data_IF_671889796952
#
_entry.id   IF_671889796952
#
_cell.length_a   1.000
_cell.length_b   1.000
_cell.length_c   1.000
_cell.angle_alpha   90.00
_cell.angle_beta   90.00
_cell.angle_gamma   90.00
#
_symmetry.space_group_name_H-M   'P 1'
#
loop_
_entity.id
_entity.type
_entity.pdbx_description
1 polymer ?
#
# COMPACT_ATOMS: atom_id res chain seq x y z
N UNK A 1 12.05 0.84 -17.50
CA UNK A 1 10.35 0.11 -16.45
C UNK A 1 10.26 0.51 -17.70
N UNK A 2 9.17 0.03 -18.11
CA UNK A 2 8.07 0.74 -18.80
C UNK A 2 6.46 1.45 -17.91
N UNK A 3 6.50 1.91 -18.51
CA UNK A 3 4.90 2.65 -17.99
C UNK A 3 3.93 1.55 -17.50
N UNK A 4 3.58 0.70 -18.15
CA UNK A 4 2.17 0.06 -17.44
C UNK A 4 3.21 -0.57 -16.82
N UNK A 5 4.31 -1.01 -16.43
CA UNK A 5 4.54 -1.96 -15.38
C UNK A 5 5.48 -1.17 -14.43
N UNK A 6 5.12 0.17 -13.73
CA UNK A 6 5.50 1.42 -13.32
C UNK A 6 3.89 1.27 -12.66
N UNK A 7 2.83 1.66 -13.55
CA UNK A 7 1.44 1.83 -13.02
C UNK A 7 1.04 0.50 -12.36
N UNK A 8 1.55 -0.57 -12.96
CA UNK A 8 1.31 -2.01 -12.27
C UNK A 8 1.92 -1.95 -10.72
N UNK A 9 3.38 -1.79 -10.48
CA UNK A 9 3.62 -2.16 -9.12
C UNK A 9 3.38 -0.93 -8.63
N UNK A 10 2.70 0.45 -8.57
CA UNK A 10 2.40 0.90 -7.98
C UNK A 10 0.84 0.85 -7.07
N UNK A 11 0.16 0.23 -8.56
CA UNK A 11 -1.32 -0.29 -7.87
C UNK A 11 -1.30 -1.76 -7.02
N UNK A 12 -0.27 -2.79 -7.52
CA UNK A 12 -0.06 -3.58 -6.03
C UNK A 12 0.11 -3.32 -4.89
N UNK A 13 1.30 -2.45 -4.71
CA UNK A 13 1.78 -1.55 -3.75
C UNK A 13 0.25 -0.99 -2.76
N UNK A 14 -0.76 -0.21 -3.65
CA UNK A 14 -2.39 -0.09 -2.81
C UNK A 14 -3.24 -0.86 -2.48
N UNK A 15 -2.77 -2.17 -3.60
CA UNK A 15 -4.00 -3.07 -2.69
C UNK A 15 -3.34 -3.59 -1.49
N UNK A 16 -2.11 -4.06 -1.46
CA UNK A 16 -1.74 -5.06 -0.15
C UNK A 16 -1.30 -3.67 1.02
N UNK A 17 -0.95 -2.24 0.46
CA UNK A 17 -1.13 -1.29 1.82
C UNK A 17 -2.42 -1.13 2.36
N UNK A 18 -3.40 -0.83 1.49
CA UNK A 18 -4.52 -1.00 1.55
C UNK A 18 -5.46 -2.12 2.47
N UNK A 19 -4.87 -3.14 1.82
CA UNK A 19 -4.96 -4.62 2.96
C UNK A 19 -5.15 -4.33 4.41
N UNK A 20 -3.60 -4.16 4.49
CA UNK A 20 -2.96 -4.09 5.38
C UNK A 20 -3.76 -2.77 6.72
N UNK A 21 -4.09 -1.54 6.30
CA UNK A 21 -4.41 -0.60 6.90
C UNK A 21 -5.66 -1.17 7.26
N UNK A 22 -6.73 -1.97 6.21
CA UNK A 22 -7.91 -2.27 6.72
C UNK A 22 -8.18 -3.41 7.96
N UNK A 23 -6.95 -4.07 7.99
CA UNK A 23 -6.94 -5.00 9.33
C UNK A 23 -6.31 -4.16 9.96
N UNK A 24 -5.42 -3.34 10.43
CA UNK A 24 -5.17 -2.22 11.39
C UNK A 24 -6.63 -1.51 12.14
N UNK A 25 -7.57 -1.48 11.45
CA UNK A 25 -8.55 -0.65 11.97
C UNK A 25 -9.73 -1.53 12.24
N UNK A 26 -9.59 -3.08 12.25
CA UNK A 26 -10.53 -3.80 12.92
C UNK A 26 -9.77 -4.10 14.16
N UNK A 27 -10.84 -4.24 15.45
CA UNK A 27 -10.10 -4.43 16.68
C UNK A 27 -9.53 -5.71 16.65
N UNK A 28 -8.83 -5.84 17.22
CA UNK A 28 -8.03 -7.25 17.72
C UNK A 28 -8.96 -8.79 18.29
N UNK A 29 -9.95 -8.03 18.80
CA UNK A 29 -11.00 -9.19 19.33
C UNK A 29 -11.94 -9.78 18.06
N UNK A 30 -11.61 -8.99 17.33
CA UNK A 30 -12.36 -9.53 15.74
C UNK A 30 -11.73 -10.75 15.21
N UNK A 31 -10.41 -10.54 15.36
CA UNK A 31 -9.03 -10.87 14.06
C UNK A 31 -8.26 -11.98 14.96
N UNK A 32 -8.59 -12.36 16.30
CA UNK A 32 -7.76 -13.46 16.88
C UNK A 32 -6.22 -13.04 17.46
N UNK A 33 -5.83 -11.81 16.36
CA UNK A 33 -4.28 -11.23 16.81
C UNK A 33 -4.82 -9.88 16.55
N UNK A 34 -3.47 -9.36 17.72
CA UNK A 34 -3.03 -7.68 17.12
C UNK A 34 -2.25 -7.51 16.06
N UNK A 35 -2.63 -6.64 14.80
CA UNK A 35 -1.46 -6.45 13.71
C UNK A 35 -0.48 -5.32 14.83
N UNK A 36 0.78 -6.02 14.36
CA UNK A 36 1.51 -5.07 14.83
C UNK A 36 2.33 -3.95 14.50
N UNK A 37 2.45 -2.87 15.05
CA UNK A 37 2.54 -1.33 14.87
C UNK A 37 3.16 -1.02 13.50
N UNK A 38 4.52 -2.06 13.68
CA UNK A 38 5.65 -2.30 12.41
C UNK A 38 5.02 -2.26 11.14
N UNK A 39 4.24 -3.09 11.31
CA UNK A 39 3.47 -3.79 10.16
C UNK A 39 2.20 -2.28 9.55
N UNK A 40 2.05 -1.81 9.96
CA UNK A 40 0.87 -0.49 9.85
C UNK A 40 2.30 0.76 8.99
N UNK A 41 3.26 0.47 10.08
CA UNK A 41 4.14 1.79 9.56
C UNK A 41 4.73 1.16 7.79
N UNK A 42 4.63 -0.43 7.55
CA UNK A 42 5.03 -0.79 6.29
C UNK A 42 4.08 -0.62 5.62
N UNK A 43 3.09 -0.22 5.64
CA UNK A 43 1.53 -0.47 4.86
C UNK A 43 1.29 1.13 3.92
N UNK A 44 1.85 1.91 5.23
CA UNK A 44 1.27 3.40 4.96
C UNK A 44 2.98 3.87 3.73
N UNK A 45 4.34 3.12 3.97
CA UNK A 45 5.24 3.18 3.08
C UNK A 45 5.03 2.25 1.72
N UNK A 46 4.05 1.80 1.61
CA UNK A 46 3.87 0.83 0.77
C UNK A 46 2.32 1.78 -0.46
N UNK A 47 1.35 2.60 0.42
CA UNK A 47 0.73 3.39 -0.20
C UNK A 47 1.03 4.24 -0.76
N UNK A 48 2.34 5.08 0.12
CA UNK A 48 3.18 6.43 -0.10
C UNK A 48 3.73 6.18 -1.48
N UNK A 49 4.73 5.02 -1.43
CA UNK A 49 5.25 4.37 -2.67
C UNK A 49 4.20 4.24 -3.95
N UNK A 50 3.48 3.48 -3.45
CA UNK A 50 2.69 2.99 -4.61
C UNK A 50 1.64 4.45 -5.38
N UNK A 51 0.94 5.51 -4.39
CA UNK A 51 0.60 6.11 -5.29
C UNK A 51 1.95 7.31 -5.81
N UNK A 52 2.83 7.64 -5.68
CA UNK A 52 4.31 8.09 -6.13
C UNK A 52 4.61 7.30 -7.56
N UNK A 53 4.90 5.69 -7.23
CA UNK A 53 4.68 5.44 -8.92
C UNK A 53 3.66 5.42 -10.01
N UNK A 54 2.28 5.66 -9.20
CA UNK A 54 1.60 5.87 -10.23
C UNK A 54 1.89 7.63 -10.68
N UNK A 55 1.28 8.00 -9.58
CA UNK A 55 1.35 9.89 -10.16
C UNK A 55 2.46 10.56 -11.08
N UNK A 56 3.48 9.78 -10.84
CA UNK A 56 5.13 9.93 -11.50
C UNK A 56 5.00 9.69 -12.85
N UNK A 57 4.39 8.64 -13.09
CA UNK A 57 3.97 7.85 -14.17
C UNK A 57 3.56 8.57 -15.31
N UNK A 58 2.71 9.46 -15.38
CA UNK A 58 1.33 10.39 -15.70
C UNK A 58 2.23 11.76 -16.34
N UNK A 59 3.32 12.10 -15.47
CA UNK A 59 4.07 13.65 -15.42
C UNK A 59 4.78 13.64 -16.00
N UNK A 60 5.83 12.10 -17.01
CA UNK A 60 7.07 12.09 -18.15
C UNK A 60 6.75 13.07 -18.91
N UNK A 61 5.64 14.29 -19.25
CA UNK A 61 6.13 14.37 -20.48
C UNK A 61 6.68 16.01 -20.47
#
# INVERSE_FOLDING_TARGET
>A
MNERTQIGAGGVLLVVGAIIVMLFAFPASTLGFAVPIPLAVVAALAMAAGSLLIGTSEGTV
#
